data_IF_161536517917
#
_entry.id   IF_161536517917
#
_cell.length_a   1.000
_cell.length_b   1.000
_cell.length_c   1.000
_cell.angle_alpha   90.00
_cell.angle_beta   90.00
_cell.angle_gamma   90.00
#
_symmetry.space_group_name_H-M   'P 1'
#
loop_
_entity.id
_entity.type
_entity.pdbx_description
1 polymer ?
#
# COMPACT_ATOMS: atom_id res chain seq x y z
N UNK A 1 16.29 -10.83 16.12
CA UNK A 1 16.45 -10.20 14.73
C UNK A 1 14.61 -9.82 13.92
N UNK A 2 14.83 -9.49 13.25
CA UNK A 2 13.53 -9.32 12.52
C UNK A 2 13.50 -10.16 11.28
N UNK A 3 12.11 -10.86 11.22
CA UNK A 3 12.09 -11.93 10.20
C UNK A 3 11.62 -11.29 9.31
N UNK A 4 10.71 -10.15 9.34
CA UNK A 4 10.12 -9.67 8.18
C UNK A 4 11.17 -8.39 8.02
N UNK A 5 12.15 -8.00 8.44
CA UNK A 5 13.28 -7.38 7.82
C UNK A 5 14.03 -7.98 7.05
N UNK A 6 14.34 -9.32 7.14
CA UNK A 6 15.12 -10.28 6.59
C UNK A 6 14.92 -10.59 5.67
N UNK A 7 13.23 -10.80 5.41
CA UNK A 7 12.41 -10.98 4.55
C UNK A 7 12.23 -10.02 3.07
N UNK A 8 11.96 -8.68 3.48
CA UNK A 8 12.42 -7.55 2.91
C UNK A 8 13.49 -6.83 2.36
N UNK A 9 14.60 -7.62 2.97
CA UNK A 9 16.13 -7.31 2.28
C UNK A 9 16.16 -8.43 1.20
N UNK A 10 15.67 -9.46 1.50
CA UNK A 10 15.90 -10.71 0.66
C UNK A 10 15.35 -10.32 -0.85
N UNK A 11 13.49 -9.71 -0.47
CA UNK A 11 12.66 -8.78 -1.58
C UNK A 11 13.77 -7.73 -2.65
N UNK A 12 14.07 -6.81 -1.91
CA UNK A 12 14.92 -5.74 -2.34
C UNK A 12 15.84 -6.52 -3.41
N UNK A 13 17.02 -7.55 -2.51
CA UNK A 13 17.98 -7.79 -3.29
C UNK A 13 17.61 -8.29 -4.62
N UNK A 14 16.92 -9.77 -4.50
CA UNK A 14 16.40 -10.19 -5.66
C UNK A 14 15.85 -9.43 -6.89
N UNK A 15 14.52 -8.35 -6.44
CA UNK A 15 13.84 -7.21 -7.76
C UNK A 15 15.53 -6.36 -7.91
N UNK A 16 16.37 -6.26 -7.18
CA UNK A 16 17.35 -5.24 -7.76
C UNK A 16 18.10 -5.43 -9.09
N UNK A 17 18.34 -7.24 -9.14
CA UNK A 17 18.89 -7.81 -10.05
C UNK A 17 18.16 -8.01 -11.16
N UNK A 18 16.88 -7.76 -11.04
CA UNK A 18 15.98 -7.72 -12.67
C UNK A 18 15.66 -6.05 -12.52
N UNK A 19 15.35 -5.55 -11.91
CA UNK A 19 15.42 -3.67 -11.73
C UNK A 19 16.02 -3.29 -11.58
N UNK A 20 17.38 -3.26 -11.99
CA UNK A 20 18.58 -2.45 -11.43
C UNK A 20 17.85 -0.91 -11.41
N UNK A 21 18.35 -0.09 -9.89
CA UNK A 21 18.21 1.09 -9.58
C UNK A 21 16.49 1.34 -9.68
N UNK A 22 15.63 0.49 -10.31
CA UNK A 22 14.04 1.27 -10.14
C UNK A 22 13.18 0.45 -8.60
N UNK A 23 14.34 -0.02 -7.23
CA UNK A 23 13.70 -0.68 -6.55
C UNK A 23 13.89 0.32 -5.15
N UNK A 24 13.16 0.52 -4.17
CA UNK A 24 13.27 1.45 -3.17
C UNK A 24 12.17 0.48 -2.12
N UNK A 25 13.55 0.65 -0.89
CA UNK A 25 13.49 -0.07 0.13
C UNK A 25 12.54 0.71 1.14
N UNK A 26 11.24 0.68 1.74
CA UNK A 26 10.60 1.62 2.25
C UNK A 26 10.87 2.79 2.56
N UNK A 27 10.78 3.72 1.42
CA UNK A 27 11.34 5.17 1.53
C UNK A 27 10.28 6.06 1.98
N UNK A 28 11.01 7.23 2.58
CA UNK A 28 10.00 8.16 3.00
C UNK A 28 9.65 9.00 2.02
N UNK A 29 8.92 9.99 1.88
CA UNK A 29 8.48 10.70 1.28
C UNK A 29 9.00 11.56 0.41
N UNK A 30 9.91 12.22 1.03
CA UNK A 30 10.80 13.33 0.47
C UNK A 30 11.74 12.11 -0.07
N UNK A 31 12.53 11.25 -0.15
CA UNK A 31 13.59 10.21 -0.27
C UNK A 31 12.69 9.68 -2.24
N UNK A 32 10.90 9.16 -1.55
CA UNK A 32 10.17 9.20 -3.20
C UNK A 32 10.49 9.91 -3.77
N UNK A 33 9.88 11.06 -3.86
CA UNK A 33 9.85 11.99 -4.58
C UNK A 33 10.86 12.54 -5.32
N UNK A 34 11.99 12.28 -4.10
CA UNK A 34 13.16 13.00 -4.58
C UNK A 34 14.21 12.46 -6.12
N UNK A 35 13.94 10.08 -5.75
CA UNK A 35 14.16 9.30 -6.65
C UNK A 35 13.60 8.47 -7.91
N UNK A 36 12.11 8.79 -7.30
CA UNK A 36 11.23 8.11 -8.34
C UNK A 36 11.81 7.72 -9.24
N UNK A 37 11.19 6.99 -10.49
CA UNK A 37 11.72 6.53 -11.47
C UNK A 37 10.21 5.71 -11.93
N UNK A 38 10.26 6.05 -13.83
CA UNK A 38 9.13 5.59 -14.00
C UNK A 38 8.86 3.88 -14.12
N UNK A 39 7.28 3.61 -13.50
CA UNK A 39 7.73 1.90 -13.69
C UNK A 39 8.66 1.80 -12.18
N UNK A 40 9.14 2.24 -11.28
CA UNK A 40 9.14 2.03 -9.90
C UNK A 40 8.91 0.89 -9.46
N UNK A 41 9.31 0.42 -8.44
CA UNK A 41 9.22 -0.72 -7.56
C UNK A 41 8.94 -0.20 -6.26
N UNK A 42 7.83 -0.31 -5.65
CA UNK A 42 8.54 0.30 -4.27
C UNK A 42 8.29 -0.74 -3.17
N UNK A 43 8.89 -0.93 -1.93
CA UNK A 43 8.40 -2.22 -0.72
C UNK A 43 8.24 -1.62 0.15
N UNK A 44 6.93 -1.75 1.11
CA UNK A 44 6.60 -1.79 2.11
C UNK A 44 5.95 -2.51 3.10
N UNK A 45 6.35 -2.53 4.10
CA UNK A 45 5.92 -3.30 5.03
C UNK A 45 4.55 -3.21 5.32
N UNK A 46 3.70 -4.56 5.08
CA UNK A 46 2.74 -4.80 5.18
C UNK A 46 2.18 -4.98 7.11
N UNK A 47 0.89 -3.88 7.07
CA UNK A 47 0.31 -4.29 8.27
C UNK A 47 -0.22 -5.11 8.85
N UNK A 48 -0.11 -5.71 9.84
CA UNK A 48 -0.99 -6.70 10.71
C UNK A 48 -2.75 -6.61 10.24
N UNK A 49 -3.57 -7.83 10.17
CA UNK A 49 -4.69 -7.34 10.01
C UNK A 49 -5.00 -7.07 8.70
N UNK A 50 -4.87 -7.37 7.69
CA UNK A 50 -4.62 -6.83 6.46
C UNK A 50 -5.45 -7.43 6.06
N UNK A 51 -6.56 -7.60 5.13
CA UNK A 51 -7.14 -8.90 4.83
C UNK A 51 -7.29 -9.37 2.88
N UNK A 52 -6.73 -10.41 2.99
CA UNK A 52 -6.37 -11.18 2.00
C UNK A 52 -6.87 -10.76 0.50
N UNK A 53 -6.34 -11.22 -0.45
CA UNK A 53 -7.15 -11.18 -1.81
C UNK A 53 -8.19 -12.55 -1.56
N UNK A 54 -9.23 -12.29 -2.20
CA UNK A 54 -9.97 -13.34 -2.57
C UNK A 54 -9.72 -14.35 -3.67
N UNK A 55 -9.33 -14.05 -4.61
CA UNK A 55 -8.62 -14.80 -5.87
C UNK A 55 -7.41 -15.84 -5.13
N UNK A 56 -6.57 -15.00 -4.75
CA UNK A 56 -5.07 -15.23 -4.21
C UNK A 56 -4.89 -14.41 -2.79
N UNK A 57 -4.31 -14.99 -2.23
CA UNK A 57 -4.04 -14.37 -0.32
C UNK A 57 -3.05 -12.79 -0.85
N UNK A 58 -2.04 -12.81 -1.65
CA UNK A 58 -1.28 -12.14 -1.94
C UNK A 58 -1.81 -10.96 -2.47
N UNK A 59 -2.84 -10.80 -3.22
CA UNK A 59 -3.50 -9.64 -4.04
C UNK A 59 -4.03 -8.86 -3.27
N UNK A 60 -4.15 -7.85 -3.51
CA UNK A 60 -5.08 -6.65 -2.56
C UNK A 60 -6.66 -6.48 -3.02
N UNK A 61 -7.04 -6.19 -1.63
CA UNK A 61 -8.52 -6.56 -2.06
C UNK A 61 -8.76 -4.61 -2.31
N UNK A 62 -9.54 -4.85 -2.90
CA UNK A 62 -10.28 -3.16 -2.83
C UNK A 62 -10.65 -2.16 -1.70
N UNK A 63 -10.89 -2.93 -1.09
CA UNK A 63 -11.34 -2.53 0.40
C UNK A 63 -10.28 -1.93 1.09
N UNK A 64 -8.98 -2.39 0.84
CA UNK A 64 -7.38 -2.41 1.53
C UNK A 64 -7.05 -1.15 0.99
N UNK A 65 -7.26 -1.04 -0.67
CA UNK A 65 -6.82 -0.22 -1.48
C UNK A 65 -7.33 1.14 -1.06
N UNK A 66 -8.78 1.12 -0.57
CA UNK A 66 -9.37 2.67 -0.60
C UNK A 66 -9.00 2.66 0.71
N UNK A 67 -8.82 2.27 1.82
CA UNK A 67 -8.38 2.80 3.01
C UNK A 67 -6.85 3.25 2.95
N UNK A 68 -5.76 2.42 2.23
CA UNK A 68 -4.82 3.41 2.35
C UNK A 68 -4.75 4.37 1.49
N UNK A 69 -5.59 4.56 0.32
CA UNK A 69 -5.55 5.38 -0.03
C UNK A 69 -6.31 6.88 0.89
N UNK A 70 -7.02 6.82 1.87
CA UNK A 70 -7.05 7.57 2.14
C UNK A 70 -6.10 7.98 4.15
N UNK A 71 -5.99 6.85 4.33
CA UNK A 71 -4.86 6.71 5.47
C UNK A 71 -3.99 6.35 5.96
N UNK A 72 -3.00 5.81 4.53
CA UNK A 72 -1.80 5.58 5.04
C UNK A 72 -1.25 6.64 4.13
N UNK A 73 -0.06 6.39 5.31
CA UNK A 73 0.35 8.33 5.33
C UNK A 73 1.38 8.55 3.64
N UNK A 74 1.80 7.47 3.59
CA UNK A 74 3.08 7.08 2.32
C UNK A 74 1.74 7.59 0.62
N UNK A 75 0.73 6.63 0.76
CA UNK A 75 -0.34 6.58 -0.20
C UNK A 75 -0.49 8.17 -0.23
N UNK A 76 -2.10 8.04 1.16
CA UNK A 76 -2.40 9.48 0.87
C UNK A 76 -1.54 10.59 0.64
N UNK A 77 -0.18 10.77 1.17
CA UNK A 77 0.48 11.88 0.84
C UNK A 77 0.55 12.15 -0.92
N UNK A 78 0.58 11.01 -1.48
CA UNK A 78 0.47 11.26 -3.34
C UNK A 78 -0.16 11.45 -4.11
N UNK A 79 -1.79 11.54 -3.31
CA UNK A 79 -2.75 11.54 -3.74
C UNK A 79 -3.50 12.47 -3.71
N UNK A 80 -4.03 13.40 -3.92
CA UNK A 80 -4.94 15.05 -4.22
C UNK A 80 -6.25 14.36 -3.51
N UNK A 81 -6.71 15.40 -2.36
CA UNK A 81 -8.04 15.41 -2.35
C UNK A 81 -9.03 14.73 -3.19
N UNK A 82 -8.96 15.54 -4.51
CA UNK A 82 -9.93 15.36 -5.78
C UNK A 82 -9.83 14.19 -6.12
N UNK A 83 -8.40 13.61 -6.32
CA UNK A 83 -8.33 12.16 -6.56
C UNK A 83 -9.24 11.09 -5.46
N UNK A 84 -8.87 11.68 -4.26
CA UNK A 84 -9.57 10.53 -3.53
C UNK A 84 -10.73 10.71 -3.23
N UNK A 85 -11.58 11.43 -3.66
CA UNK A 85 -13.45 11.34 -3.62
C UNK A 85 -13.47 10.20 -4.80
N UNK A 86 -12.66 10.97 -5.92
CA UNK A 86 -12.97 10.50 -7.19
C UNK A 86 -13.04 8.86 -7.19
N UNK A 87 -11.96 8.53 -6.50
CA UNK A 87 -11.33 6.78 -6.27
C UNK A 87 -12.53 6.33 -5.29
N UNK A 88 -12.92 6.93 -4.04
CA UNK A 88 -13.93 6.24 -3.65
C UNK A 88 -15.58 6.34 -4.12
N UNK A 89 -15.62 7.46 -5.12
CA UNK A 89 -17.05 7.40 -5.21
C UNK A 89 -17.12 6.36 -6.59
N UNK A 90 -16.07 6.30 -7.11
CA UNK A 90 -16.41 5.04 -8.08
C UNK A 90 -16.18 4.16 -8.04
N UNK A 91 -15.37 3.34 -7.07
CA UNK A 91 -15.00 1.94 -6.21
C UNK A 91 -16.50 1.59 -5.71
N UNK A 92 -17.39 2.33 -4.99
CA UNK A 92 -18.37 2.41 -4.51
C UNK A 92 -19.84 2.07 -5.62
N UNK A 93 -19.73 3.01 -6.57
CA UNK A 93 -20.59 2.59 -7.88
C UNK A 93 -20.35 1.50 -8.67
N UNK A 94 -19.25 1.58 -9.03
CA UNK A 94 -18.86 0.27 -10.06
C UNK A 94 -18.70 -1.22 -9.10
N UNK A 95 -18.36 -1.25 -8.22
CA UNK A 95 -17.97 -2.26 -7.44
C UNK A 95 -18.33 -2.67 -6.37
N UNK A 96 -18.86 -4.01 -5.90
CA UNK A 96 -19.61 -4.44 -4.47
C UNK A 96 -18.50 -4.42 -3.65
N UNK A 97 -18.90 -3.52 -2.26
CA UNK A 97 -17.68 -3.37 -1.66
C UNK A 97 -18.06 -3.97 -0.22
N UNK A 98 -17.55 -4.55 0.79
CA UNK A 98 -17.76 -5.41 1.57
C UNK A 98 -17.02 -4.77 3.02
N UNK A 99 -18.65 -4.14 3.46
CA UNK A 99 -18.45 -2.81 4.23
C UNK A 99 -17.67 -3.36 5.90
N UNK A 100 -17.77 -4.72 5.90
CA UNK A 100 -17.67 -5.19 7.43
C UNK A 100 -15.90 -5.39 7.50
N UNK A 101 -15.30 -5.77 6.25
CA UNK A 101 -13.89 -5.85 5.81
C UNK A 101 -13.66 -4.38 5.68
N UNK A 102 -13.96 -3.77 5.12
CA UNK A 102 -13.42 -1.62 4.97
C UNK A 102 -13.44 -1.51 6.28
N UNK A 103 -14.68 -1.56 6.98
CA UNK A 103 -14.22 -1.07 8.24
C UNK A 103 -13.39 -1.47 9.48
N UNK A 104 -13.03 -2.87 9.11
CA UNK A 104 -12.04 -3.64 10.22
C UNK A 104 -10.61 -3.00 9.94
N UNK A 105 -10.41 -3.03 8.59
CA UNK A 105 -8.87 -2.61 8.21
C UNK A 105 -8.76 -1.09 8.27
N UNK A 106 -9.96 -0.32 8.73
CA UNK A 106 -10.17 1.05 8.64
C UNK A 106 -9.27 1.57 9.98
N UNK A 107 -10.27 0.71 11.11
CA UNK A 107 -10.40 0.95 12.76
C UNK A 107 -8.08 0.50 12.78
N UNK A 108 -7.99 -0.51 11.98
CA UNK A 108 -6.90 -0.88 12.28
C UNK A 108 -5.53 0.08 12.15
N UNK A 109 -5.91 0.56 10.88
CA UNK A 109 -4.97 1.55 10.31
C UNK A 109 -5.21 3.32 11.10
N UNK A 110 -6.43 3.27 11.70
CA UNK A 110 -6.46 4.86 12.65
C UNK A 110 -5.80 4.72 13.86
N UNK A 111 -5.39 3.04 14.16
CA UNK A 111 -4.83 2.82 15.88
C UNK A 111 -3.29 3.02 15.32
N UNK A 112 -2.61 2.25 13.79
CA UNK A 112 -1.37 2.56 13.48
C UNK A 112 -1.03 4.24 13.29
N UNK A 113 -1.90 4.94 12.37
CA UNK A 113 -1.37 6.54 12.82
C UNK A 113 -1.69 7.11 14.11
N UNK A 114 -2.25 6.51 15.02
CA UNK A 114 -1.61 7.49 16.27
C UNK A 114 -0.18 7.34 16.89
#
# INVERSE_FOLDING_TARGET
MDQVRLMMNFVFDTLWASYFGKVMLRPGIDEYLRYRQDNGIVIMRLPGETPPGIAKPWESRLEKILVDVLSDRFISTLVSDGEKRNIVESAFREYLIERHTLFHYARRMLKLAK
#
